data_IF_710820439979
#
_entry.id   IF_710820439979
#
_cell.length_a   1.000
_cell.length_b   1.000
_cell.length_c   1.000
_cell.angle_alpha   90.00
_cell.angle_beta   90.00
_cell.angle_gamma   90.00
#
_symmetry.space_group_name_H-M   'P 1'
#
loop_
_entity.id
_entity.type
_entity.pdbx_description
1 polymer ?
#
# COMPACT_ATOMS: atom_id res chain seq x y z
N UNK A 1 15.48 -42.72 -56.11
CA UNK A 1 15.94 -43.01 -54.44
C UNK A 1 15.78 -41.62 -54.25
N UNK A 2 14.37 -40.69 -53.73
CA UNK A 2 14.63 -39.13 -53.35
C UNK A 2 13.49 -39.21 -52.71
N UNK A 3 13.55 -39.08 -51.36
CA UNK A 3 12.45 -38.44 -50.51
C UNK A 3 12.62 -37.25 -49.80
N UNK A 4 12.85 -36.57 -49.91
CA UNK A 4 12.96 -35.15 -49.56
C UNK A 4 11.52 -34.50 -48.15
N UNK A 5 11.64 -35.26 -46.91
CA UNK A 5 11.09 -34.99 -45.66
C UNK A 5 10.90 -33.09 -45.35
N UNK A 6 10.14 -32.27 -45.22
CA UNK A 6 9.61 -30.98 -45.63
C UNK A 6 8.93 -31.18 -44.31
N UNK A 7 10.06 -30.61 -43.13
CA UNK A 7 9.33 -30.63 -41.51
C UNK A 7 9.27 -28.97 -41.63
N UNK A 8 7.77 -28.74 -41.51
CA UNK A 8 7.26 -27.55 -41.04
C UNK A 8 7.49 -27.73 -39.29
N UNK A 9 8.31 -26.64 -38.85
CA UNK A 9 8.05 -26.08 -37.35
C UNK A 9 7.04 -25.09 -37.47
N UNK A 10 6.27 -26.00 -36.27
CA UNK A 10 4.71 -24.53 -36.21
C UNK A 10 5.11 -24.16 -34.93
N UNK A 11 5.85 -22.74 -35.09
CA UNK A 11 6.21 -22.30 -33.91
C UNK A 11 4.61 -21.71 -33.30
N UNK A 12 4.77 -22.02 -31.61
CA UNK A 12 3.29 -21.41 -30.80
C UNK A 12 3.72 -20.20 -30.27
N UNK A 13 2.79 -19.33 -30.92
CA UNK A 13 3.51 -17.91 -30.12
C UNK A 13 2.31 -17.85 -28.82
N UNK A 14 2.69 -18.05 -27.84
CA UNK A 14 2.14 -18.00 -26.70
C UNK A 14 1.33 -16.42 -26.62
N UNK A 15 0.28 -15.91 -26.86
CA UNK A 15 -0.63 -14.79 -26.39
C UNK A 15 -0.88 -14.96 -25.09
N UNK A 16 0.03 -13.73 -24.37
CA UNK A 16 -0.69 -13.36 -22.71
C UNK A 16 -1.74 -13.31 -23.14
N UNK A 17 -3.16 -13.84 -23.23
CA UNK A 17 -4.25 -13.00 -22.43
C UNK A 17 -4.32 -12.70 -21.22
N UNK A 18 -5.26 -11.41 -20.96
CA UNK A 18 -5.84 -11.71 -18.96
C UNK A 18 -6.43 -12.33 -19.25
N UNK A 19 -6.47 -13.28 -17.39
CA UNK A 19 -7.18 -14.19 -17.15
C UNK A 19 -8.89 -13.62 -17.56
N UNK A 20 -9.74 -14.59 -18.47
CA UNK A 20 -10.96 -14.35 -18.36
C UNK A 20 -11.46 -15.60 -18.05
N UNK A 21 -12.21 -15.28 -16.62
CA UNK A 21 -12.62 -16.43 -15.77
C UNK A 21 -14.04 -16.70 -16.39
N UNK A 22 -14.22 -17.50 -17.04
CA UNK A 22 -15.28 -17.94 -17.63
C UNK A 22 -16.61 -18.72 -16.74
N UNK A 23 -17.73 -17.86 -16.31
CA UNK A 23 -18.26 -18.49 -15.42
C UNK A 23 -19.47 -19.91 -15.89
N UNK A 24 -20.05 -20.95 -15.09
CA UNK A 24 -20.75 -21.52 -15.11
C UNK A 24 -21.60 -21.41 -14.98
N UNK A 25 -22.70 -21.77 -15.92
CA UNK A 25 -24.63 -21.28 -15.82
C UNK A 25 -25.33 -22.37 -14.40
N UNK A 26 -25.69 -21.19 -13.04
CA UNK A 26 -26.37 -21.40 -12.62
C UNK A 26 -26.78 -20.22 -12.34
N UNK A 27 -28.90 -20.30 -12.64
CA UNK A 27 -29.57 -18.88 -12.98
C UNK A 27 -28.97 -17.54 -11.78
N UNK A 28 -28.69 -17.25 -12.32
CA UNK A 28 -28.12 -15.77 -11.25
C UNK A 28 -28.56 -14.58 -11.78
N UNK A 29 -29.13 -14.26 -10.69
CA UNK A 29 -29.48 -13.32 -10.63
C UNK A 29 -29.15 -11.96 -11.32
N UNK A 30 -27.80 -11.69 -11.23
CA UNK A 30 -26.99 -11.27 -11.88
C UNK A 30 -25.77 -11.75 -12.75
N UNK A 31 -25.95 -11.66 -14.29
CA UNK A 31 -24.64 -12.25 -15.08
C UNK A 31 -23.61 -11.14 -15.23
N UNK A 32 -22.60 -11.62 -14.27
CA UNK A 32 -21.09 -10.82 -14.61
C UNK A 32 -20.71 -10.89 -15.79
N UNK A 33 -20.39 -9.93 -16.85
CA UNK A 33 -19.86 -10.05 -18.06
C UNK A 33 -18.10 -8.82 -17.52
N UNK A 34 -18.21 -7.86 -17.03
CA UNK A 34 -16.71 -7.45 -16.34
C UNK A 34 -17.08 -7.58 -14.97
N UNK A 35 -16.33 -7.25 -14.39
CA UNK A 35 -16.13 -6.79 -12.99
C UNK A 35 -14.80 -6.67 -12.20
N UNK A 36 -13.82 -4.93 -12.93
CA UNK A 36 -12.54 -4.86 -13.04
C UNK A 36 -12.71 -3.52 -12.18
N UNK A 37 -11.36 -3.16 -12.04
CA UNK A 37 -11.07 -2.00 -11.28
C UNK A 37 -9.48 -0.99 -12.35
N UNK A 38 -9.60 -0.23 -12.65
CA UNK A 38 -8.83 0.59 -13.16
C UNK A 38 -7.84 1.84 -11.88
N UNK A 39 -6.43 1.90 -12.18
CA UNK A 39 -6.12 2.88 -11.05
C UNK A 39 -5.26 3.63 -12.30
N UNK A 40 -5.69 4.62 -11.67
CA UNK A 40 -5.46 6.04 -12.36
C UNK A 40 -4.77 6.67 -10.68
N UNK A 41 -3.29 6.27 -11.09
CA UNK A 41 -2.63 7.11 -9.60
C UNK A 41 -1.92 8.21 -9.77
N UNK A 42 -1.65 9.12 -9.20
CA UNK A 42 -2.30 9.40 -8.04
C UNK A 42 -4.27 9.72 -7.74
N UNK A 43 -4.10 10.03 -8.91
CA UNK A 43 -5.90 10.75 -8.74
C UNK A 43 -7.12 9.69 -7.78
N UNK A 44 -7.05 8.44 -8.64
CA UNK A 44 -8.50 8.14 -8.41
C UNK A 44 -8.70 6.06 -8.67
N UNK A 45 -9.16 5.23 -7.98
CA UNK A 45 -9.46 4.16 -8.48
C UNK A 45 -10.90 4.30 -9.71
N UNK A 46 -10.81 3.81 -11.01
CA UNK A 46 -12.24 3.52 -10.99
C UNK A 46 -12.38 1.63 -10.76
N UNK A 47 -14.06 1.51 -10.75
CA UNK A 47 -14.84 0.49 -10.50
C UNK A 47 -15.57 0.18 -11.39
N UNK A 48 -15.55 -0.72 -12.47
CA UNK A 48 -16.58 -0.74 -13.25
C UNK A 48 -17.08 -2.28 -13.63
N UNK A 49 -18.38 -2.28 -13.83
CA UNK A 49 -18.70 -3.47 -14.24
C UNK A 49 -20.05 -3.38 -15.42
N UNK A 50 -19.99 -4.62 -15.77
CA UNK A 50 -20.61 -4.97 -17.29
C UNK A 50 -21.43 -6.16 -17.24
N UNK A 51 -22.74 -6.19 -17.06
CA UNK A 51 -23.37 -7.52 -16.77
C UNK A 51 -24.85 -7.21 -17.61
N UNK A 52 -25.86 -8.47 -16.98
CA UNK A 52 -27.00 -8.29 -17.60
C UNK A 52 -27.59 -8.90 -16.28
N UNK A 53 -28.97 -7.98 -16.29
CA UNK A 53 -30.04 -8.92 -15.12
C UNK A 53 -31.70 -8.27 -15.47
N UNK A 54 -32.44 -9.20 -15.42
CA UNK A 54 -33.67 -8.96 -15.26
C UNK A 54 -34.51 -8.19 -14.55
N UNK A 55 -34.22 -8.00 -12.70
CA UNK A 55 -34.71 -7.20 -12.12
C UNK A 55 -34.33 -5.97 -12.70
N UNK A 56 -35.29 -4.75 -12.13
CA UNK A 56 -34.70 -3.82 -11.93
C UNK A 56 -34.13 -3.21 -10.95
N UNK A 57 -32.76 -2.79 -11.19
CA UNK A 57 -32.13 -2.29 -10.39
C UNK A 57 -32.71 -1.00 -9.48
N UNK A 58 -32.14 -0.70 -8.56
CA UNK A 58 -32.56 -0.01 -7.65
C UNK A 58 -31.19 1.18 -7.33
N UNK A 59 -30.08 0.73 -7.27
CA UNK A 59 -29.00 0.85 -6.36
C UNK A 59 -27.53 -0.32 -7.22
N UNK A 60 -26.48 0.32 -7.25
CA UNK A 60 -25.23 -0.56 -7.45
C UNK A 60 -24.50 0.50 -6.18
N UNK A 61 -23.59 -0.51 -5.13
CA UNK A 61 -23.29 -0.01 -4.37
C UNK A 61 -21.81 -1.17 -4.34
N UNK A 62 -20.60 -0.07 -4.26
CA UNK A 62 -19.23 -0.50 -4.20
C UNK A 62 -18.68 -0.53 -2.81
N UNK A 63 -18.15 -1.94 -2.47
CA UNK A 63 -17.46 -1.93 -0.82
C UNK A 63 -16.42 -2.14 -1.11
N UNK A 64 -15.18 -1.62 -0.55
CA UNK A 64 -13.82 -1.68 -0.17
C UNK A 64 -13.34 -1.77 1.10
N UNK A 65 -11.96 -2.27 0.90
CA UNK A 65 -11.80 -2.76 2.53
C UNK A 65 -9.79 -2.25 2.07
N UNK A 66 -8.86 -1.53 2.51
CA UNK A 66 -7.69 -0.88 1.59
C UNK A 66 -6.81 -1.99 2.99
N UNK A 67 -6.03 -2.69 3.13
CA UNK A 67 -5.01 -3.12 4.00
C UNK A 67 -5.37 -3.43 5.41
N UNK A 68 -5.03 -2.67 6.63
CA UNK A 68 -5.78 -3.51 7.64
C UNK A 68 -6.49 -2.48 8.41
N UNK A 69 -7.09 -1.85 7.29
CA UNK A 69 -8.01 -0.77 7.66
C UNK A 69 -9.22 -1.15 8.42
N UNK A 70 -10.15 -0.98 9.44
CA UNK A 70 -11.06 -1.65 10.23
C UNK A 70 -12.05 -0.56 9.72
N UNK A 71 -12.06 0.69 8.89
CA UNK A 71 -13.52 0.43 8.25
C UNK A 71 -13.36 0.29 7.17
N UNK A 72 -14.80 0.00 6.93
CA UNK A 72 -15.06 -0.51 5.46
C UNK A 72 -15.70 1.32 4.70
N UNK A 73 -14.86 1.16 3.40
CA UNK A 73 -15.05 2.02 2.39
C UNK A 73 -16.54 1.97 1.42
N UNK A 74 -16.86 2.74 0.96
CA UNK A 74 -17.82 2.38 -0.06
C UNK A 74 -18.29 3.91 -1.02
N UNK A 75 -18.69 3.26 -2.10
CA UNK A 75 -19.99 4.13 -3.02
C UNK A 75 -20.40 3.96 -4.09
N UNK A 76 -21.24 4.62 -4.56
CA UNK A 76 -22.75 4.18 -4.80
C UNK A 76 -22.06 4.21 -6.73
N UNK A 77 -22.44 3.78 -7.15
CA UNK A 77 -22.19 3.82 -8.74
C UNK A 77 -23.33 4.67 -9.24
N UNK A 78 -22.70 5.08 -10.48
CA UNK A 78 -23.65 5.79 -11.44
C UNK A 78 -24.26 3.96 -12.30
N UNK A 79 -24.81 4.00 -13.03
CA UNK A 79 -25.57 2.73 -13.77
C UNK A 79 -26.54 3.28 -14.51
N UNK A 80 -26.30 2.19 -16.09
CA UNK A 80 -27.54 2.16 -17.01
C UNK A 80 -28.02 1.14 -17.56
N UNK A 81 -29.13 0.88 -17.06
CA UNK A 81 -29.97 -0.57 -17.42
C UNK A 81 -30.84 -0.19 -18.75
N UNK A 82 -30.26 -1.16 -20.07
CA UNK A 82 -31.12 -1.14 -20.86
C UNK A 82 -32.41 -2.07 -20.64
N UNK A 83 -33.63 -1.51 -21.13
CA UNK A 83 -35.07 -2.26 -21.26
C UNK A 83 -34.77 -3.53 -22.12
N UNK A 84 -34.29 -3.66 -23.26
CA UNK A 84 -34.68 -4.31 -23.88
C UNK A 84 -33.86 -5.96 -24.04
N UNK A 85 -32.24 -5.54 -23.61
CA UNK A 85 -31.31 -6.33 -23.88
C UNK A 85 -31.28 -6.94 -22.04
N UNK A 86 -31.62 -5.90 -21.31
CA UNK A 86 -30.99 -6.58 -19.84
C UNK A 86 -29.77 -5.94 -19.58
N UNK A 87 -29.14 -5.41 -20.36
CA UNK A 87 -27.69 -5.14 -20.00
C UNK A 87 -27.24 -3.78 -19.05
N UNK A 88 -26.20 -4.09 -18.64
CA UNK A 88 -26.13 -2.90 -17.35
C UNK A 88 -24.92 -2.68 -17.53
N UNK A 89 -24.31 -1.48 -17.84
CA UNK A 89 -23.10 -0.73 -17.10
C UNK A 89 -23.04 0.10 -16.54
N UNK A 90 -21.71 -0.13 -15.41
CA UNK A 90 -21.51 1.11 -14.27
C UNK A 90 -20.46 1.37 -14.35
N UNK A 91 -20.46 2.43 -13.57
CA UNK A 91 -18.79 3.33 -12.96
C UNK A 91 -19.33 3.89 -11.48
N UNK A 92 -18.19 4.15 -11.24
CA UNK A 92 -17.64 4.45 -9.79
C UNK A 92 -16.11 5.21 -9.42
N UNK A 93 -15.95 6.38 -9.51
CA UNK A 93 -14.70 7.07 -9.30
C UNK A 93 -14.28 6.97 -7.53
N UNK A 94 -13.00 6.40 -7.16
CA UNK A 94 -12.67 6.63 -5.57
C UNK A 94 -11.74 7.66 -5.65
N UNK A 95 -11.54 8.73 -5.14
CA UNK A 95 -10.59 9.79 -5.26
C UNK A 95 -9.32 8.97 -4.42
N UNK A 96 -8.26 8.78 -4.46
CA UNK A 96 -6.83 8.34 -3.92
C UNK A 96 -5.83 9.35 -2.75
N UNK A 97 -6.24 10.73 -3.33
CA UNK A 97 -5.33 11.74 -3.13
C UNK A 97 -5.92 12.92 -2.37
N UNK A 98 -6.75 12.30 -1.42
CA UNK A 98 -7.60 13.42 -0.68
C UNK A 98 -7.26 12.70 1.12
N UNK A 99 -6.92 14.05 1.80
CA UNK A 99 -6.17 14.36 3.27
C UNK A 99 -6.57 12.80 4.15
N UNK A 100 -7.86 11.97 4.29
CA UNK A 100 -9.05 11.06 4.67
C UNK A 100 -8.77 9.96 3.40
N UNK A 101 -8.84 9.84 3.02
CA UNK A 101 -8.57 9.06 1.69
C UNK A 101 -7.55 8.60 0.94
N UNK A 102 -6.42 9.16 0.95
CA UNK A 102 -5.34 8.88 0.19
C UNK A 102 -4.51 7.25 0.30
N UNK A 103 -4.04 6.92 -0.33
CA UNK A 103 -4.15 5.00 -0.40
C UNK A 103 -2.68 4.88 -0.98
N UNK A 104 -2.01 4.70 -0.36
CA UNK A 104 -0.34 4.34 -0.85
C UNK A 104 -0.26 3.19 -1.82
N UNK A 105 1.03 3.41 -3.02
CA UNK A 105 0.82 2.16 -3.58
C UNK A 105 1.68 1.13 -2.59
N UNK A 106 1.30 -0.20 -3.53
CA UNK A 106 1.27 -1.26 -2.39
C UNK A 106 0.16 -1.70 -1.12
N UNK A 107 -0.69 -1.06 -2.06
CA UNK A 107 -2.04 -1.45 -0.76
C UNK A 107 -2.47 -2.73 -1.38
N UNK A 108 -3.21 -3.76 -0.78
CA UNK A 108 -4.33 -4.77 -0.85
C UNK A 108 -5.47 -3.99 -0.70
N UNK A 109 -6.08 -4.27 -1.68
CA UNK A 109 -7.40 -3.44 -2.06
C UNK A 109 -8.30 -4.95 -2.05
N UNK A 110 -9.30 -4.81 -1.41
CA UNK A 110 -10.37 -6.37 -1.01
C UNK A 110 -11.77 -5.51 -1.41
N UNK A 111 -12.43 -5.58 -2.64
CA UNK A 111 -13.69 -5.26 -2.69
C UNK A 111 -15.06 -6.38 -3.27
N UNK A 112 -16.44 -5.60 -3.16
CA UNK A 112 -17.11 -6.05 -3.57
C UNK A 112 -18.84 -5.40 -4.17
N UNK A 113 -19.16 -5.76 -5.15
CA UNK A 113 -20.43 -5.03 -5.59
C UNK A 113 -22.20 -5.45 -4.64
N UNK A 114 -22.63 -4.85 -4.09
CA UNK A 114 -23.93 -4.98 -3.73
C UNK A 114 -24.85 -4.01 -4.88
N UNK A 115 -25.86 -4.93 -5.20
CA UNK A 115 -26.90 -4.69 -6.21
C UNK A 115 -28.20 -4.80 -5.35
N UNK A 116 -28.75 -3.62 -5.28
CA UNK A 116 -30.64 -3.44 -4.65
C UNK A 116 -30.90 -3.23 -5.52
N UNK A 117 -32.50 -4.24 -5.44
CA UNK A 117 -33.46 -4.09 -6.59
C UNK A 117 -34.70 -3.56 -6.02
N UNK A 118 -35.41 -3.37 -7.08
CA UNK A 118 -37.11 -2.53 -6.10
C UNK A 118 -37.45 -3.45 -5.94
N UNK A 119 -37.71 -4.73 -5.84
CA UNK A 119 -38.53 -5.86 -4.91
C UNK A 119 -37.85 -5.86 -3.44
N UNK A 120 -36.81 -5.00 -3.37
CA UNK A 120 -36.09 -5.26 -1.95
C UNK A 120 -35.32 -6.53 -1.58
N UNK A 121 -35.02 -6.90 -2.63
CA UNK A 121 -34.06 -8.58 -2.68
C UNK A 121 -32.45 -7.69 -3.12
N UNK A 122 -31.21 -8.26 -2.80
CA UNK A 122 -29.91 -7.64 -2.66
C UNK A 122 -29.39 -9.52 -3.63
N UNK A 123 -28.10 -8.60 -4.46
CA UNK A 123 -27.68 -9.41 -4.68
C UNK A 123 -25.70 -9.49 -4.57
N UNK A 124 -24.99 -9.56 -4.15
CA UNK A 124 -23.35 -9.64 -3.72
C UNK A 124 -22.79 -10.42 -4.56
N UNK A 125 -21.72 -9.36 -5.10
CA UNK A 125 -20.69 -10.17 -6.09
C UNK A 125 -19.70 -11.47 -5.28
N UNK A 126 -18.92 -12.01 -5.82
CA UNK A 126 -17.76 -12.18 -5.35
C UNK A 126 -16.69 -11.54 -4.79
N UNK A 127 -16.24 -11.38 -3.37
CA UNK A 127 -15.08 -10.68 -3.24
C UNK A 127 -13.49 -10.42 -4.41
N UNK A 128 -13.44 -9.25 -4.72
CA UNK A 128 -12.24 -9.30 -5.66
C UNK A 128 -11.02 -8.75 -4.83
N UNK A 129 -9.75 -9.24 -4.53
CA UNK A 129 -8.81 -8.72 -4.65
C UNK A 129 -7.72 -8.09 -5.11
N UNK A 130 -7.02 -6.55 -5.40
CA UNK A 130 -5.84 -6.59 -5.97
C UNK A 130 -4.85 -5.55 -5.76
N UNK A 131 -3.67 -5.42 -6.11
CA UNK A 131 -2.65 -4.47 -5.19
C UNK A 131 -2.36 -3.14 -6.25
N UNK A 132 -3.19 -2.43 -5.48
CA UNK A 132 -2.75 -1.10 -5.80
C UNK A 132 -1.56 -0.26 -5.80
N UNK A 133 -1.22 -0.60 -7.25
CA UNK A 133 0.42 0.11 -7.78
C UNK A 133 0.43 1.35 -8.35
N UNK A 134 1.58 2.16 -8.15
CA UNK A 134 1.77 3.22 -8.91
C UNK A 134 1.64 3.17 -10.79
N UNK A 135 0.53 3.35 -11.09
CA UNK A 135 0.34 3.18 -12.37
C UNK A 135 1.48 4.11 -13.35
N UNK A 136 2.18 5.06 -12.98
CA UNK A 136 2.98 5.75 -14.04
C UNK A 136 3.86 5.23 -14.34
N UNK A 137 4.02 3.76 -13.48
CA UNK A 137 5.30 2.93 -14.24
C UNK A 137 4.39 1.19 -14.28
N UNK A 138 5.07 0.72 -15.75
CA UNK A 138 4.37 -0.51 -16.04
C UNK A 138 5.30 -2.02 -15.57
N UNK A 139 6.96 -1.64 -15.32
CA UNK A 139 7.36 -2.67 -14.91
C UNK A 139 7.87 -2.61 -13.33
N UNK A 140 7.12 -2.52 -12.62
CA UNK A 140 7.12 -3.39 -11.06
C UNK A 140 7.20 -4.69 -11.18
N UNK A 141 8.41 -5.30 -10.24
CA UNK A 141 8.41 -6.71 -10.10
C UNK A 141 8.35 -6.55 -8.61
N UNK A 142 8.66 -8.12 -7.78
CA UNK A 142 8.35 -7.90 -6.53
C UNK A 142 9.13 -9.05 -5.74
N UNK A 143 10.09 -8.90 -4.65
CA UNK A 143 10.49 -10.24 -3.96
C UNK A 143 10.14 -10.26 -2.76
N UNK A 144 9.65 -11.99 -2.20
CA UNK A 144 8.72 -11.64 -1.11
C UNK A 144 9.25 -12.67 -0.14
N UNK A 145 8.82 -12.76 1.34
CA UNK A 145 9.16 -13.63 2.25
C UNK A 145 7.70 -13.69 2.84
N UNK A 146 7.22 -14.82 3.95
CA UNK A 146 6.06 -14.51 4.11
C UNK A 146 5.40 -13.42 4.66
N UNK A 147 5.92 -12.71 5.21
CA UNK A 147 5.98 -11.39 6.16
C UNK A 147 6.40 -10.39 5.55
N UNK A 148 7.45 -10.14 4.57
CA UNK A 148 7.57 -8.87 3.95
C UNK A 148 7.51 -9.23 2.30
N UNK A 149 6.52 -7.98 1.75
CA UNK A 149 6.93 -8.23 0.43
C UNK A 149 6.97 -7.08 -0.35
N UNK A 150 8.21 -6.98 -1.02
CA UNK A 150 8.71 -5.47 -1.40
C UNK A 150 8.61 -5.23 -3.14
N UNK A 151 8.14 -4.13 -3.65
CA UNK A 151 7.78 -3.93 -5.02
C UNK A 151 9.29 -3.30 -5.70
N UNK A 152 9.60 -3.40 -6.27
CA UNK A 152 10.82 -3.00 -7.38
C UNK A 152 10.79 -2.59 -8.52
N UNK A 153 11.52 -1.66 -9.42
CA UNK A 153 11.71 -1.33 -10.94
C UNK A 153 13.00 -1.77 -11.49
N UNK A 154 14.26 -1.50 -11.03
CA UNK A 154 15.00 -1.87 -11.18
C UNK A 154 16.63 -3.28 -10.66
N UNK A 155 16.56 -2.85 -9.39
CA UNK A 155 17.69 -3.44 -8.62
C UNK A 155 17.12 -4.60 -7.48
N UNK A 156 17.04 -5.66 -8.18
CA UNK A 156 16.38 -6.78 -7.40
C UNK A 156 17.28 -7.51 -6.51
N UNK A 157 18.46 -7.35 -7.05
CA UNK A 157 19.61 -8.04 -5.69
C UNK A 157 19.58 -6.49 -4.47
N UNK A 158 19.20 -5.45 -4.65
CA UNK A 158 18.84 -4.59 -3.49
C UNK A 158 17.55 -4.80 -2.88
N UNK A 159 16.74 -5.59 -3.82
CA UNK A 159 15.62 -6.02 -2.73
C UNK A 159 15.53 -7.21 -2.16
N UNK A 160 16.02 -8.31 -2.75
CA UNK A 160 16.32 -9.46 -1.90
C UNK A 160 17.59 -8.97 -0.72
N UNK A 161 18.16 -7.72 -0.73
CA UNK A 161 18.81 -7.51 0.77
C UNK A 161 18.11 -7.31 1.55
N UNK A 162 17.22 -6.14 0.82
CA UNK A 162 16.22 -5.22 1.84
C UNK A 162 15.47 -6.09 2.89
N UNK A 163 15.05 -7.15 1.38
CA UNK A 163 13.95 -8.02 1.97
C UNK A 163 14.86 -8.88 3.39
N UNK A 164 15.68 -9.61 3.01
CA UNK A 164 16.60 -10.16 4.47
C UNK A 164 16.81 -9.06 5.52
N UNK A 165 16.97 -8.21 5.63
CA UNK A 165 17.04 -7.44 6.94
C UNK A 165 16.43 -7.12 7.66
N UNK A 166 14.86 -6.96 6.88
CA UNK A 166 13.53 -6.99 6.82
C UNK A 166 12.99 -7.87 7.72
N UNK A 167 13.15 -8.88 7.42
CA UNK A 167 12.61 -10.39 7.76
C UNK A 167 13.68 -10.80 9.52
N UNK A 168 15.32 -10.30 9.41
CA UNK A 168 15.64 -9.88 10.59
C UNK A 168 15.30 -9.02 11.45
N UNK A 169 14.96 -7.72 11.46
CA UNK A 169 14.09 -7.19 11.85
C UNK A 169 12.71 -8.06 13.01
N UNK A 170 12.18 -8.34 12.25
CA UNK A 170 10.56 -8.99 12.61
C UNK A 170 11.27 -9.23 13.87
N UNK A 171 12.11 -10.54 13.52
CA UNK A 171 12.31 -11.37 14.81
C UNK A 171 12.76 -10.64 15.72
N UNK A 172 14.02 -9.79 15.64
CA UNK A 172 14.34 -9.02 16.90
C UNK A 172 13.45 -8.08 17.48
N UNK A 173 12.50 -7.81 16.45
CA UNK A 173 11.85 -6.73 17.66
C UNK A 173 10.09 -7.71 17.96
N UNK A 174 9.85 -8.46 17.69
CA UNK A 174 8.91 -9.51 17.93
C UNK A 174 8.75 -9.46 19.88
N UNK A 175 10.13 -9.93 20.71
CA UNK A 175 10.26 -9.58 21.78
C UNK A 175 9.17 -8.37 22.09
N UNK A 176 9.16 -7.72 21.89
CA UNK A 176 9.12 -5.99 22.25
C UNK A 176 7.97 -5.47 21.49
N UNK A 177 7.60 -5.86 20.47
CA UNK A 177 5.66 -5.15 20.04
C UNK A 177 5.25 -6.48 19.40
N UNK A 178 5.59 -7.81 19.95
CA UNK A 178 4.79 -8.93 19.73
C UNK A 178 5.05 -9.19 18.11
N UNK A 179 4.53 -10.48 17.64
CA UNK A 179 4.44 -11.21 16.51
C UNK A 179 3.15 -11.23 15.63
N UNK A 180 3.26 -10.63 14.51
CA UNK A 180 1.77 -10.63 13.72
C UNK A 180 2.37 -11.37 11.90
N UNK A 181 0.67 -11.73 12.07
CA UNK A 181 1.02 -12.96 10.70
C UNK A 181 0.80 -12.05 9.81
N UNK A 182 0.04 -10.66 9.67
CA UNK A 182 -0.04 -9.93 8.24
C UNK A 182 1.11 -9.15 7.41
N UNK A 183 0.92 -9.93 5.97
CA UNK A 183 2.37 -9.31 5.06
C UNK A 183 2.47 -7.66 5.39
N UNK A 184 3.65 -7.11 5.69
CA UNK A 184 3.83 -5.88 5.48
C UNK A 184 4.31 -5.83 3.84
N UNK A 185 3.89 -4.87 2.82
CA UNK A 185 4.41 -4.48 1.89
C UNK A 185 4.87 -3.21 2.02
N UNK A 186 6.24 -2.89 1.15
CA UNK A 186 6.86 -1.97 0.64
C UNK A 186 7.38 -1.66 -1.24
N UNK A 187 6.98 -0.25 -1.13
CA UNK A 187 6.81 0.40 -2.35
C UNK A 187 8.67 0.93 -2.64
N UNK A 188 9.78 0.44 -2.99
CA UNK A 188 10.61 0.57 -3.21
C UNK A 188 10.69 1.76 -4.31
N UNK A 189 10.82 3.14 -4.07
CA UNK A 189 11.00 4.13 -5.14
C UNK A 189 12.29 3.96 -5.84
N UNK A 190 13.35 4.67 -7.14
CA UNK A 190 14.47 4.60 -7.31
C UNK A 190 15.11 6.08 -7.11
N UNK A 191 14.08 6.64 -6.87
CA UNK A 191 14.58 8.24 -7.24
C UNK A 191 13.44 9.17 -6.33
N UNK A 192 13.85 10.36 -5.19
CA UNK A 192 12.67 11.10 -4.95
C UNK A 192 11.59 11.62 -6.22
N UNK A 193 12.39 11.96 -7.68
CA UNK A 193 11.34 12.53 -8.31
C UNK A 193 10.09 11.53 -8.73
N UNK A 194 10.25 9.87 -8.78
CA UNK A 194 9.38 8.81 -8.57
C UNK A 194 8.77 9.11 -7.42
N UNK A 195 8.99 8.86 -6.05
CA UNK A 195 8.05 8.81 -4.88
C UNK A 195 7.38 10.33 -4.63
N UNK A 196 7.91 11.24 -5.13
CA UNK A 196 7.28 12.63 -4.60
C UNK A 196 5.67 12.29 -4.45
N UNK A 197 4.72 11.98 -5.66
CA UNK A 197 3.62 12.20 -5.70
C UNK A 197 2.56 10.85 -5.04
N UNK A 198 3.51 9.85 -4.11
CA UNK A 198 3.54 8.78 -3.23
C UNK A 198 3.13 9.09 -2.05
N UNK A 199 3.81 10.15 -1.57
CA UNK A 199 3.90 10.89 -0.02
C UNK A 199 2.61 11.51 0.27
N UNK A 200 2.52 11.34 1.29
CA UNK A 200 1.30 12.16 1.76
C UNK A 200 2.22 13.67 2.65
N UNK A 201 1.99 14.49 1.67
CA UNK A 201 2.20 15.30 2.22
C UNK A 201 1.21 16.03 3.25
N UNK A 202 2.14 17.19 4.84
CA UNK A 202 1.46 17.49 4.89
C UNK A 202 1.48 19.07 5.14
N UNK A 203 1.78 19.87 4.12
CA UNK A 203 2.21 21.15 3.46
C UNK A 203 2.95 21.30 2.51
N UNK A 204 2.03 21.90 1.49
CA UNK A 204 2.62 22.66 0.27
C UNK A 204 4.14 23.48 0.53
N UNK A 205 4.26 24.09 1.55
CA UNK A 205 5.34 24.54 2.26
C UNK A 205 6.90 24.01 2.99
N UNK A 206 6.20 23.16 3.60
CA UNK A 206 7.28 21.96 3.79
C UNK A 206 8.20 20.93 3.13
N UNK A 207 7.22 20.47 2.06
CA UNK A 207 7.62 19.56 0.86
C UNK A 207 9.16 20.28 0.38
N UNK A 208 9.41 21.05 0.10
CA UNK A 208 10.32 21.69 -0.87
C UNK A 208 11.38 21.67 -0.16
N UNK A 209 11.94 21.80 1.15
CA UNK A 209 13.00 21.58 1.82
C UNK A 209 13.41 20.02 2.25
N UNK A 210 12.94 19.11 2.67
CA UNK A 210 12.95 17.94 3.35
C UNK A 210 12.78 17.29 2.31
N UNK A 211 13.82 16.30 2.26
CA UNK A 211 13.51 14.49 1.07
C UNK A 211 13.34 13.63 2.23
N UNK A 212 11.95 13.51 2.10
CA UNK A 212 11.14 12.20 2.78
C UNK A 212 11.94 11.31 1.99
N UNK A 213 12.97 10.15 2.92
CA UNK A 213 13.60 9.06 2.88
C UNK A 213 12.18 7.84 2.71
N UNK A 214 11.36 8.04 3.77
CA UNK A 214 10.25 6.86 3.89
C UNK A 214 9.37 7.41 4.23
N UNK A 215 8.26 6.62 4.40
CA UNK A 215 6.51 6.65 4.86
C UNK A 215 6.43 5.75 5.49
N UNK A 216 5.63 5.41 6.77
CA UNK A 216 4.69 4.04 7.07
C UNK A 216 3.30 4.20 6.73
N UNK A 217 2.43 3.81 6.80
CA UNK A 217 1.21 4.11 6.38
C UNK A 217 0.49 2.18 7.27
N UNK A 218 0.22 2.46 8.20
CA UNK A 218 -0.42 1.57 8.96
C UNK A 218 -1.71 0.60 8.44
N UNK A 219 -2.70 1.84 8.62
CA UNK A 219 -4.24 1.03 8.44
C UNK A 219 -3.55 0.29 6.72
N UNK A 220 -2.34 0.77 5.83
CA UNK A 220 -2.89 0.08 4.69
C UNK A 220 -1.43 -1.24 4.87
N UNK A 221 -1.26 -1.51 5.65
CA UNK A 221 0.15 -2.12 6.02
C UNK A 221 1.68 -2.15 4.98
N UNK A 222 1.67 -0.98 4.48
CA UNK A 222 2.35 -0.12 3.67
C UNK A 222 3.55 0.63 3.91
N UNK A 223 4.99 0.34 3.67
CA UNK A 223 5.75 0.89 3.70
C UNK A 223 6.24 1.72 1.94
N UNK A 224 6.49 3.09 2.27
CA UNK A 224 7.20 3.55 0.92
C UNK A 224 8.35 3.97 1.11
N UNK A 225 9.53 3.76 0.33
CA UNK A 225 10.95 3.83 0.69
C UNK A 225 11.80 4.47 -0.75
N UNK A 226 12.44 5.21 -0.28
CA UNK A 226 13.90 5.73 -1.03
C UNK A 226 14.92 5.26 -1.53
N UNK A 227 14.99 4.42 -2.46
CA UNK A 227 16.44 3.48 -2.77
C UNK A 227 17.31 4.92 -2.81
N UNK A 228 18.39 3.77 -1.50
CA UNK A 228 19.71 4.94 -1.67
C UNK A 228 20.91 4.29 -0.82
N UNK A 229 21.35 4.93 -0.34
CA UNK A 229 22.48 4.25 0.42
C UNK A 229 21.91 4.07 2.36
N UNK A 230 21.33 4.41 2.66
CA UNK A 230 20.18 4.11 3.72
C UNK A 230 18.92 3.56 3.82
N UNK A 231 18.66 2.86 2.73
CA UNK A 231 17.15 2.19 2.15
C UNK A 231 17.00 1.59 3.49
N UNK A 232 18.19 0.31 3.85
CA UNK A 232 18.09 -0.76 4.77
C UNK A 232 17.65 0.05 6.40
N UNK A 233 17.82 0.99 6.47
CA UNK A 233 17.76 2.08 8.08
C UNK A 233 16.46 2.41 7.78
N UNK A 234 16.05 3.24 6.59
CA UNK A 234 14.62 3.68 6.74
C UNK A 234 13.86 2.83 6.54
N UNK A 235 13.81 1.52 5.82
CA UNK A 235 12.82 0.76 5.59
C UNK A 235 12.63 0.24 7.19
N UNK A 236 13.43 -0.16 7.87
CA UNK A 236 13.55 -0.86 9.06
C UNK A 236 13.10 -0.37 10.20
N UNK A 237 13.28 1.28 10.15
CA UNK A 237 12.63 2.45 10.55
C UNK A 237 11.24 2.27 10.39
N UNK A 238 10.87 2.62 9.66
CA UNK A 238 9.62 2.74 8.74
C UNK A 238 8.43 1.33 9.52
N UNK A 239 8.66 -0.31 8.91
CA UNK A 239 8.48 -0.88 9.67
C UNK A 239 8.01 -1.13 10.90
N UNK A 240 9.11 0.13 12.35
CA UNK A 240 8.56 -0.29 12.93
C UNK A 240 7.22 0.39 13.57
N UNK A 241 6.87 1.31 12.91
CA UNK A 241 5.64 2.13 13.13
C UNK A 241 4.62 1.43 12.84
N UNK A 242 4.76 0.27 11.75
CA UNK A 242 3.60 -0.47 11.51
C UNK A 242 3.33 -1.56 12.59
N UNK A 243 4.89 -2.03 13.45
CA UNK A 243 4.48 -2.85 14.19
C UNK A 243 3.92 -2.07 15.73
N UNK A 244 4.11 -0.95 16.19
CA UNK A 244 3.69 -0.14 16.64
C UNK A 244 2.19 0.16 16.90
N UNK A 245 2.02 0.09 15.32
CA UNK A 245 0.47 0.40 14.98
C UNK A 245 -0.43 -0.56 15.54
N UNK A 246 0.31 -2.04 14.61
CA UNK A 246 -0.43 -3.43 15.32
C UNK A 246 -0.44 -3.54 16.62
N UNK A 247 0.74 -3.43 17.45
CA UNK A 247 0.30 -3.72 18.62
C UNK A 247 -0.32 -3.04 19.74
N UNK A 248 -0.90 -1.48 19.35
CA UNK A 248 -1.41 -0.86 19.87
C UNK A 248 -3.12 -1.08 19.36
N UNK A 249 -2.84 -1.58 18.15
CA UNK A 249 -4.18 -1.70 17.25
C UNK A 249 -4.67 -0.44 17.12
N UNK A 250 -3.85 0.76 16.84
CA UNK A 250 -4.09 1.95 16.40
C UNK A 250 -4.95 2.50 17.60
N UNK A 251 -4.96 2.01 18.90
CA UNK A 251 -6.06 2.87 19.63
C UNK A 251 -5.03 3.67 20.84
N UNK A 252 -3.79 3.53 20.84
CA UNK A 252 -2.90 4.30 21.73
C UNK A 252 -1.91 4.99 21.09
N UNK A 253 -1.55 6.08 21.22
CA UNK A 253 -1.00 7.34 20.74
C UNK A 253 0.42 7.42 21.54
N UNK A 254 1.60 6.64 20.97
CA UNK A 254 2.87 7.02 21.91
C UNK A 254 3.34 8.26 22.13
N UNK A 255 3.89 8.72 23.53
CA UNK A 255 4.62 9.85 23.20
C UNK A 255 5.67 10.16 21.76
N UNK A 256 6.03 10.88 21.10
CA UNK A 256 6.80 10.95 20.17
C UNK A 256 8.60 10.33 20.61
N UNK A 257 8.81 10.79 21.95
CA UNK A 257 10.11 10.16 22.26
C UNK A 257 10.21 8.69 22.17
N UNK A 258 9.11 7.73 22.40
CA UNK A 258 8.65 6.43 22.79
C UNK A 258 8.81 5.82 20.96
N UNK A 259 8.19 6.70 20.16
CA UNK A 259 7.66 6.18 18.85
C UNK A 259 8.70 6.14 18.00
N UNK A 260 9.20 7.58 18.20
CA UNK A 260 10.44 7.78 17.55
C UNK A 260 11.94 6.65 17.43
N UNK A 261 11.78 6.80 18.99
CA UNK A 261 12.49 6.10 19.97
C UNK A 261 13.00 4.96 19.41
N UNK A 262 11.63 3.96 19.04
CA UNK A 262 11.53 2.48 18.57
C UNK A 262 11.80 2.24 17.34
N UNK A 263 11.95 3.22 16.62
CA UNK A 263 11.85 3.05 15.56
C UNK A 263 13.65 3.44 14.81
N UNK A 264 13.93 4.16 15.93
CA UNK A 264 15.59 4.16 15.64
C UNK A 264 16.06 3.14 16.25
N UNK A 265 15.66 2.63 17.40
CA UNK A 265 16.17 1.52 18.07
C UNK A 265 16.25 0.08 17.42
N UNK A 266 15.12 0.29 16.45
CA UNK A 266 14.82 -1.11 14.85
C UNK A 266 15.68 -0.49 13.72
N UNK A 267 15.75 0.49 13.43
CA UNK A 267 16.93 1.56 12.68
C UNK A 267 18.11 0.29 12.34
N UNK A 268 18.15 -0.84 11.24
CA UNK A 268 19.29 -1.65 11.36
C UNK A 268 20.59 -1.12 10.40
N UNK A 269 20.52 0.09 10.09
CA UNK A 269 21.35 0.83 9.04
C UNK A 269 21.84 2.35 9.63
N UNK A 270 22.01 2.66 11.31
CA UNK A 270 22.31 3.78 11.75
C UNK A 270 23.48 4.79 11.33
N UNK A 271 22.89 5.37 11.07
CA UNK A 271 24.45 6.70 10.89
C UNK A 271 24.58 7.19 12.36
N UNK A 272 25.82 7.46 12.55
CA UNK A 272 26.14 8.07 13.77
C UNK A 272 26.20 9.46 14.35
N UNK A 273 24.70 10.02 13.39
CA UNK A 273 24.58 11.35 13.45
C UNK A 273 23.58 11.48 14.93
N UNK A 274 22.97 10.75 15.29
CA UNK A 274 22.12 11.40 16.50
C UNK A 274 22.97 11.27 17.79
N UNK A 275 24.17 9.89 17.84
CA UNK A 275 25.25 9.93 19.05
C UNK A 275 26.20 11.26 19.46
N UNK A 276 26.13 11.97 18.12
CA UNK A 276 27.16 13.27 18.11
C UNK A 276 26.41 14.15 18.72
N UNK A 277 24.81 14.18 17.96
CA UNK A 277 24.10 15.77 18.55
C UNK A 277 23.60 15.65 20.07
N UNK A 278 23.54 14.18 20.48
CA UNK A 278 23.19 13.63 21.58
C UNK A 278 24.51 14.21 22.39
N UNK A 279 25.45 14.17 22.10
CA UNK A 279 26.41 14.26 23.17
C UNK A 279 26.85 15.58 23.06
N UNK A 280 26.66 16.77 22.44
CA UNK A 280 26.72 18.09 22.16
C UNK A 280 25.56 18.35 23.20
N UNK A 281 24.02 17.97 22.94
CA UNK A 281 23.25 18.63 23.96
C UNK A 281 23.44 18.02 25.36
N UNK A 282 24.36 17.03 25.46
CA UNK A 282 24.64 17.12 27.21
C UNK A 282 25.91 18.18 27.29
N UNK A 283 26.80 18.14 26.67
CA UNK A 283 27.73 18.98 26.54
C UNK A 283 27.48 20.65 27.02
N UNK A 284 26.29 20.84 26.26
CA UNK A 284 25.27 22.53 26.15
C UNK A 284 24.28 22.72 27.15
N UNK A 285 24.10 21.25 27.93
CA UNK A 285 22.73 21.36 28.70
C UNK A 285 21.47 21.56 27.92
N UNK A 286 21.54 20.93 26.79
CA UNK A 286 20.18 20.92 26.08
C UNK A 286 19.03 20.29 25.74
N UNK A 287 19.75 19.27 27.10
CA UNK A 287 18.94 17.74 27.31
C UNK A 287 17.21 18.50 27.58
N UNK A 288 15.97 17.93 27.13
CA UNK A 288 14.88 17.94 27.55
C UNK A 288 14.44 17.02 28.78
N UNK A 289 13.27 16.98 29.55
CA UNK A 289 13.28 16.03 30.06
C UNK A 289 12.20 14.79 29.25
N UNK A 290 11.88 13.75 29.22
CA UNK A 290 11.39 12.69 28.55
C UNK A 290 9.41 13.74 28.52
N UNK A 291 9.05 14.19 29.65
CA UNK A 291 7.81 14.81 29.52
C UNK A 291 7.97 15.71 28.63
N UNK A 292 8.46 16.24 28.33
CA UNK A 292 8.78 17.69 27.09
C UNK A 292 8.78 17.25 26.48
N UNK A 293 9.14 15.38 25.73
CA UNK A 293 9.48 15.26 24.11
C UNK A 293 7.88 14.43 23.83
N UNK A 294 6.80 14.71 24.41
CA UNK A 294 5.50 14.28 23.84
C UNK A 294 5.59 14.77 22.48
N UNK A 295 6.36 15.80 21.78
CA UNK A 295 6.55 16.20 20.88
C UNK A 295 7.86 16.84 20.18
N UNK A 296 8.24 16.67 19.26
CA UNK A 296 10.03 16.99 18.94
C UNK A 296 10.05 18.99 18.87
N UNK A 297 11.27 19.20 19.24
CA UNK A 297 11.26 20.88 19.13
C UNK A 297 11.37 21.32 17.36
N UNK A 298 10.91 22.45 17.63
CA UNK A 298 10.84 22.96 16.37
C UNK A 298 12.39 23.48 15.52
N UNK A 299 13.54 23.74 16.56
CA UNK A 299 15.04 24.05 16.38
C UNK A 299 15.41 22.47 15.46
N UNK A 300 15.84 22.38 13.81
CA UNK A 300 16.25 21.41 13.56
C UNK A 300 17.28 20.36 14.34
N UNK A 301 18.67 21.27 15.13
CA UNK A 301 19.31 20.76 16.11
C UNK A 301 18.83 19.72 17.10
N UNK A 302 18.34 20.45 18.17
CA UNK A 302 17.07 20.07 19.47
C UNK A 302 16.42 18.97 18.65
N UNK A 303 15.25 19.10 17.65
CA UNK A 303 14.98 17.59 16.86
C UNK A 303 15.95 16.26 16.94
N UNK A 304 17.28 16.35 16.61
CA UNK A 304 17.86 15.75 16.18
C UNK A 304 18.99 15.11 17.55
N UNK A 305 18.99 15.66 18.64
CA UNK A 305 18.92 15.73 20.15
C UNK A 305 17.91 14.85 20.49
N UNK A 306 16.78 15.29 20.53
CA UNK A 306 15.57 14.20 20.84
C UNK A 306 15.58 12.85 20.13
N UNK A 307 15.86 13.03 18.67
CA UNK A 307 16.26 11.62 18.51
C UNK A 307 17.09 10.79 18.93
N UNK A 308 18.18 11.30 19.30
CA UNK A 308 19.02 10.62 20.21
C UNK A 308 19.13 10.21 21.65
N UNK A 309 18.45 11.19 22.21
CA UNK A 309 17.76 11.20 23.86
C UNK A 309 16.66 9.74 23.53
N UNK A 310 16.51 9.62 22.50
CA UNK A 310 15.35 8.68 22.76
C UNK A 310 15.44 7.23 22.22
#
# INVERSE_FOLDING_TARGET
MLKTKLIFLFSLLFFLFPSQTIFADSDKEVNVEVAITEVYFPEKITFLFEGKTKKKIQDIKVNFKTGERKTLQYGYMDFIQKKDSNAVSSSMDFRINTQSGFIPPGSKISWSMIFYFDDGSQFITDEQEFIMLDTRFDDWDFVESEKIRIYYRYSKSRANKLLEECDLLLDEMAPIVGSFDEQIRMTLYNNYSEMIDAIRSKSKTSDRELVVAGQAFEESSVVLVLAGRNDIGTATHEIMHILVGRATEGSISLPLWLNEGLAEYANRDKTVSYDLYLDWGIGTNQLKPLSQLLTFPGDPKLTLVAYGQS
#
